data_IF_842153146317
#
_entry.id   IF_842153146317
#
_cell.length_a   1.000
_cell.length_b   1.000
_cell.length_c   1.000
_cell.angle_alpha   90.00
_cell.angle_beta   90.00
_cell.angle_gamma   90.00
#
_symmetry.space_group_name_H-M   'P 1'
#
loop_
_entity.id
_entity.type
_entity.pdbx_description
1 polymer ?
#
# COMPACT_ATOMS: atom_id res chain seq x y z
N UNK A 1 45.50 0.07 -14.14
CA UNK A 1 44.36 -0.85 -14.22
C UNK A 1 43.72 -1.25 -13.09
N UNK A 2 42.61 -0.48 -13.04
CA UNK A 2 41.71 -0.58 -11.47
C UNK A 2 41.01 0.25 -11.38
N UNK A 3 39.81 0.66 -12.14
CA UNK A 3 38.72 1.34 -12.43
C UNK A 3 37.47 0.73 -13.11
N UNK A 4 37.23 -0.37 -12.73
CA UNK A 4 35.99 -1.43 -13.31
C UNK A 4 35.41 -1.85 -12.62
N UNK A 5 35.72 -1.98 -11.12
CA UNK A 5 34.99 -3.08 -10.29
C UNK A 5 34.01 -1.91 -9.61
N UNK A 6 34.07 -0.91 -9.74
CA UNK A 6 33.30 0.06 -8.31
C UNK A 6 31.49 0.22 -9.26
N UNK A 7 31.74 0.67 -10.37
CA UNK A 7 30.11 0.98 -11.36
C UNK A 7 29.57 0.40 -11.35
N UNK A 8 29.68 -1.09 -11.27
CA UNK A 8 28.71 -2.10 -11.14
C UNK A 8 28.14 -2.54 -9.99
N UNK A 9 28.29 -1.79 -8.89
CA UNK A 9 28.01 -1.97 -7.85
C UNK A 9 26.80 -0.73 -7.13
N UNK A 10 26.66 -0.05 -8.36
CA UNK A 10 25.81 1.07 -7.40
C UNK A 10 24.66 1.32 -8.96
N UNK A 11 24.60 1.20 -10.05
CA UNK A 11 23.28 0.70 -10.43
C UNK A 11 22.05 -0.36 -10.03
N UNK A 12 22.63 -1.35 -9.64
CA UNK A 12 22.09 -2.52 -9.52
C UNK A 12 21.33 -2.04 -7.99
N UNK A 13 21.65 -0.95 -6.94
CA UNK A 13 20.91 -0.78 -5.92
C UNK A 13 19.66 -0.17 -6.30
N UNK A 14 19.41 1.21 -6.97
CA UNK A 14 18.48 1.69 -7.26
C UNK A 14 17.66 0.79 -8.01
N UNK A 15 18.29 -0.29 -8.43
CA UNK A 15 17.37 -1.31 -9.61
C UNK A 15 16.79 -2.45 -8.72
N UNK A 16 17.62 -2.59 -7.47
CA UNK A 16 17.08 -3.27 -6.73
C UNK A 16 15.57 -2.91 -5.95
N UNK A 17 15.65 -1.79 -5.68
CA UNK A 17 14.43 -1.12 -5.59
C UNK A 17 13.25 -1.13 -6.43
N UNK A 18 13.28 -0.22 -7.56
CA UNK A 18 12.86 -0.59 -8.33
C UNK A 18 12.64 -1.53 -8.76
N UNK A 19 12.91 -2.79 -8.81
CA UNK A 19 12.79 -4.04 -9.33
C UNK A 19 11.85 -4.63 -8.41
N UNK A 20 11.78 -3.67 -6.82
CA UNK A 20 11.19 -4.56 -5.95
C UNK A 20 10.03 -3.97 -6.21
N UNK A 21 9.86 -2.72 -6.49
CA UNK A 21 8.29 -1.75 -6.71
C UNK A 21 8.09 -2.67 -7.76
N UNK A 22 8.31 -2.88 -9.28
CA UNK A 22 7.76 -3.64 -9.95
C UNK A 22 7.36 -4.55 -9.91
N UNK A 23 8.09 -5.67 -8.84
CA UNK A 23 7.80 -7.05 -8.61
C UNK A 23 6.71 -7.50 -7.97
N UNK A 24 6.48 -6.42 -6.83
CA UNK A 24 4.87 -6.25 -6.13
C UNK A 24 4.08 -5.79 -7.39
N UNK A 25 4.15 -5.04 -7.59
CA UNK A 25 3.33 -4.79 -9.38
C UNK A 25 2.62 -5.69 -9.81
N UNK A 26 3.79 -6.38 -10.29
CA UNK A 26 3.75 -7.93 -11.42
C UNK A 26 3.22 -9.30 -10.94
N UNK A 27 4.08 -9.36 -8.99
CA UNK A 27 2.70 -10.36 -8.38
C UNK A 27 1.86 -10.20 -8.22
N UNK A 28 0.69 -10.80 -9.44
CA UNK A 28 -0.86 -10.82 -9.17
C UNK A 28 -0.97 -12.17 -8.17
N UNK A 29 -2.16 -11.90 -7.79
CA UNK A 29 -1.79 -13.78 -6.74
C UNK A 29 -3.07 -14.39 -7.29
N UNK A 30 -2.97 -14.92 -8.28
CA UNK A 30 -3.75 -15.54 -9.48
C UNK A 30 -4.70 -17.47 -8.56
N UNK A 31 -4.67 -16.40 -7.20
CA UNK A 31 -4.85 -17.27 -6.16
C UNK A 31 -6.09 -16.73 -5.44
N UNK A 32 -6.98 -15.65 -5.88
CA UNK A 32 -7.97 -15.04 -5.37
C UNK A 32 -9.07 -15.60 -4.89
N UNK A 33 -9.04 -17.09 -4.97
CA UNK A 33 -10.33 -17.96 -4.51
C UNK A 33 -10.41 -18.30 -3.03
N UNK A 34 -9.76 -17.91 -2.51
CA UNK A 34 -9.64 -18.95 -0.96
C UNK A 34 -9.47 -17.96 0.23
N UNK A 35 -8.61 -16.89 0.15
CA UNK A 35 -8.04 -16.12 0.93
C UNK A 35 -8.29 -14.78 1.37
N UNK A 36 -9.38 -14.33 0.37
CA UNK A 36 -9.27 -13.08 0.36
C UNK A 36 -10.02 -12.12 1.42
N UNK A 37 -10.35 -12.47 2.16
CA UNK A 37 -10.96 -11.65 3.51
C UNK A 37 -9.28 -11.37 4.35
N UNK A 38 -7.69 -12.08 4.00
CA UNK A 38 -6.88 -12.23 4.63
C UNK A 38 -5.71 -10.80 4.56
N UNK A 39 -5.16 -10.34 4.63
CA UNK A 39 -3.96 -9.72 4.38
C UNK A 39 -3.28 -10.15 3.88
N UNK A 40 -2.77 -9.62 2.11
CA UNK A 40 -2.36 -10.49 1.39
C UNK A 40 -0.51 -10.03 1.81
N UNK A 41 -0.19 -11.48 1.43
CA UNK A 41 1.22 -11.52 2.30
C UNK A 41 2.06 -10.57 1.42
N UNK A 42 1.72 -9.83 0.59
CA UNK A 42 3.32 -9.29 -0.34
C UNK A 42 3.05 -7.61 1.04
N UNK A 43 1.91 -7.45 1.24
CA UNK A 43 1.70 -6.37 2.02
C UNK A 43 2.48 -6.41 3.18
N UNK A 44 2.14 -7.36 3.78
CA UNK A 44 3.01 -7.81 5.29
C UNK A 44 4.51 -7.68 5.37
N UNK A 45 4.85 -8.37 3.83
CA UNK A 45 6.59 -8.39 3.52
C UNK A 45 7.10 -7.20 2.90
N UNK A 46 6.36 -6.12 2.67
CA UNK A 46 7.25 -5.27 2.06
C UNK A 46 7.05 -4.16 3.39
N UNK A 47 5.61 -3.79 4.13
CA UNK A 47 5.77 -3.44 5.53
C UNK A 47 6.78 -3.48 6.57
N UNK A 48 6.73 -4.96 6.20
CA UNK A 48 8.05 -5.24 7.20
C UNK A 48 9.63 -4.95 6.57
N UNK A 49 9.19 -5.46 5.84
CA UNK A 49 10.90 -4.82 4.49
C UNK A 49 11.41 -3.51 5.10
N UNK A 50 9.97 -2.25 4.80
CA UNK A 50 10.28 -0.98 4.91
C UNK A 50 11.08 -0.70 6.18
N UNK A 51 10.31 -1.26 7.46
CA UNK A 51 10.32 -0.84 8.52
C UNK A 51 11.86 -1.43 9.13
N UNK A 52 12.60 -2.07 8.56
CA UNK A 52 14.09 -2.07 8.97
C UNK A 52 14.34 -1.54 7.94
N UNK A 53 14.48 -1.36 6.85
CA UNK A 53 15.37 -0.43 5.91
C UNK A 53 15.11 0.90 6.76
N UNK A 54 13.84 1.51 7.50
CA UNK A 54 13.87 2.54 8.33
C UNK A 54 14.28 2.62 9.56
N UNK A 55 14.92 1.11 9.79
CA UNK A 55 15.56 1.80 11.51
C UNK A 55 16.77 2.37 11.65
N UNK A 56 17.43 2.98 12.58
CA UNK A 56 18.43 4.10 12.43
C UNK A 56 19.80 3.53 11.84
N UNK A 57 20.13 2.59 12.07
CA UNK A 57 21.08 1.37 11.58
C UNK A 57 21.59 1.66 10.02
N UNK A 58 20.12 1.59 9.52
CA UNK A 58 20.67 1.62 7.95
C UNK A 58 19.59 2.47 7.40
N UNK A 59 19.02 3.33 8.05
CA UNK A 59 18.69 5.02 7.55
C UNK A 59 19.92 5.86 6.94
N UNK A 60 20.88 5.90 7.75
CA UNK A 60 21.91 7.00 7.34
C UNK A 60 22.95 5.56 6.43
N UNK A 61 23.00 4.99 6.43
CA UNK A 61 24.12 4.01 5.67
C UNK A 61 23.02 4.13 3.73
N UNK A 62 21.84 3.75 3.76
CA UNK A 62 20.75 3.53 2.57
C UNK A 62 20.81 5.10 2.26
N UNK A 63 20.55 6.64 3.12
CA UNK A 63 20.58 7.74 2.33
C UNK A 63 22.02 8.37 1.96
N UNK A 64 23.03 8.15 2.41
CA UNK A 64 24.51 8.01 1.84
C UNK A 64 24.55 7.23 0.66
N UNK A 65 24.34 6.02 0.40
CA UNK A 65 24.06 5.17 -0.79
C UNK A 65 23.00 5.85 -1.94
N UNK A 66 21.92 6.18 -1.71
CA UNK A 66 20.88 6.32 -2.79
C UNK A 66 21.31 7.54 -3.02
N UNK A 67 21.88 8.98 -2.07
CA UNK A 67 22.49 10.25 -2.75
C UNK A 67 23.63 10.23 -3.68
N UNK A 68 24.26 9.17 -3.30
CA UNK A 68 25.64 9.13 -4.34
C UNK A 68 25.81 8.29 -5.21
N UNK A 69 24.17 7.13 -5.83
CA UNK A 69 24.00 6.73 -6.76
C UNK A 69 23.42 7.58 -7.81
N UNK A 70 22.35 9.02 -6.84
CA UNK A 70 21.57 10.34 -7.55
C UNK A 70 22.91 10.81 -8.24
N UNK A 71 23.50 11.73 -7.70
CA UNK A 71 25.09 12.65 -7.77
C UNK A 71 25.67 12.03 -8.91
N UNK A 72 25.58 10.50 -9.16
CA UNK A 72 26.31 9.80 -10.59
C UNK A 72 25.51 9.40 -11.56
N UNK A 73 24.18 10.14 -11.82
CA UNK A 73 23.04 9.49 -12.78
C UNK A 73 23.10 10.86 -13.35
N UNK A 74 23.66 12.02 -13.21
CA UNK A 74 23.31 13.28 -14.01
C UNK A 74 23.81 13.30 -15.15
N UNK A 75 22.83 12.50 -16.26
CA UNK A 75 22.13 13.04 -17.80
C UNK A 75 20.80 12.32 -18.07
N UNK A 76 19.90 13.98 -17.67
CA UNK A 76 18.69 13.58 -18.19
C UNK A 76 17.67 13.26 -17.34
N UNK A 77 17.46 14.18 -16.31
CA UNK A 77 15.86 14.15 -15.99
C UNK A 77 15.33 15.73 -14.64
N UNK A 78 14.75 16.06 -15.60
CA UNK A 78 14.20 17.24 -14.85
C UNK A 78 14.64 17.61 -13.05
N UNK A 79 15.53 18.63 -12.91
CA UNK A 79 15.33 19.17 -11.78
C UNK A 79 13.41 19.24 -11.13
N UNK A 80 12.73 18.78 -10.10
CA UNK A 80 11.59 18.76 -9.41
C UNK A 80 12.57 19.36 -8.34
N UNK A 81 12.83 20.38 -8.73
CA UNK A 81 13.43 21.70 -7.75
C UNK A 81 12.12 22.28 -6.91
N UNK A 82 11.57 21.45 -6.59
CA UNK A 82 9.75 21.58 -5.83
C UNK A 82 9.44 21.14 -4.34
N UNK A 83 9.90 19.69 -4.48
CA UNK A 83 9.24 19.07 -3.07
C UNK A 83 10.16 18.88 -2.20
N UNK A 84 9.64 19.67 -0.99
CA UNK A 84 10.93 19.79 0.01
C UNK A 84 11.42 19.04 0.95
N UNK A 85 12.73 19.56 1.76
CA UNK A 85 13.07 18.51 2.83
C UNK A 85 12.78 17.22 3.00
N UNK A 86 12.86 15.97 2.17
CA UNK A 86 12.36 14.56 1.71
C UNK A 86 13.57 13.90 1.40
N UNK A 87 14.31 13.23 2.40
CA UNK A 87 15.29 12.65 2.53
C UNK A 87 15.21 11.39 0.79
N UNK A 88 16.20 11.04 0.24
CA UNK A 88 16.04 10.11 -1.15
C UNK A 88 15.66 8.80 -0.90
N UNK A 89 16.08 8.36 0.31
CA UNK A 89 14.89 7.31 1.40
C UNK A 89 14.09 7.55 1.41
N UNK A 90 13.61 8.45 2.01
CA UNK A 90 12.09 8.95 2.10
C UNK A 90 11.30 9.09 0.68
N UNK A 91 11.61 9.28 -0.18
CA UNK A 91 11.00 9.06 -1.48
C UNK A 91 10.68 8.44 -1.95
N UNK A 92 11.59 7.29 -2.10
CA UNK A 92 12.07 5.54 -2.76
C UNK A 92 11.03 4.81 -1.76
N UNK A 93 10.61 5.56 -0.25
CA UNK A 93 10.21 4.43 0.42
C UNK A 93 8.58 4.95 0.45
N UNK A 94 8.53 6.30 0.19
CA UNK A 94 6.92 6.35 -0.45
C UNK A 94 6.32 6.36 -2.04
N UNK A 95 7.08 6.29 -3.02
CA UNK A 95 7.12 5.45 -4.31
C UNK A 95 7.02 3.97 -3.83
N UNK A 96 7.62 2.90 -2.92
CA UNK A 96 6.94 1.37 -2.87
C UNK A 96 6.08 1.55 -2.33
N UNK A 97 5.07 2.22 -1.25
CA UNK A 97 4.22 2.45 -0.33
C UNK A 97 3.10 3.18 -1.71
N UNK A 98 3.44 3.37 -2.31
CA UNK A 98 2.37 4.30 -3.51
C UNK A 98 1.98 2.77 -4.55
N UNK A 99 3.48 2.12 -4.51
CA UNK A 99 3.12 0.94 -5.61
C UNK A 99 2.36 -0.14 -4.61
N UNK A 100 2.14 -0.63 -3.42
CA UNK A 100 1.96 -1.08 -2.80
C UNK A 100 0.37 -1.15 -2.06
N UNK A 101 -0.09 0.28 -2.70
CA UNK A 101 -1.48 0.85 -2.26
C UNK A 101 -2.48 0.25 -3.47
N UNK A 102 -1.60 0.96 -4.76
CA UNK A 102 -2.03 0.29 -6.70
C UNK A 102 -2.39 -1.30 -6.24
N UNK A 103 -1.11 -2.25 -5.49
CA UNK A 103 -1.20 -2.99 -5.64
C UNK A 103 -2.36 -3.83 -4.73
N UNK A 104 -3.21 -2.67 -3.94
CA UNK A 104 -4.39 -3.25 -3.06
C UNK A 104 -5.30 -3.20 -3.95
N UNK A 105 -5.48 -2.06 -4.31
CA UNK A 105 -6.64 -2.16 -5.26
C UNK A 105 -6.74 -2.78 -6.52
N UNK A 106 -5.51 -3.18 -7.13
CA UNK A 106 -5.85 -4.39 -8.24
C UNK A 106 -6.22 -5.11 -8.07
N UNK A 107 -5.59 -5.58 -6.38
CA UNK A 107 -6.23 -6.82 -5.89
C UNK A 107 -7.49 -7.04 -5.70
N UNK A 108 -8.03 -5.82 -4.95
CA UNK A 108 -9.34 -5.59 -4.77
C UNK A 108 -10.29 -5.73 -5.92
N UNK A 109 -9.96 -4.60 -7.23
CA UNK A 109 -10.43 -4.74 -8.60
C UNK A 109 -11.22 -6.42 -9.24
N UNK A 110 -10.09 -7.42 -8.92
CA UNK A 110 -10.24 -8.70 -9.62
C UNK A 110 -11.03 -9.39 -8.52
N UNK A 111 -10.98 -9.29 -7.41
CA UNK A 111 -11.82 -10.23 -6.85
C UNK A 111 -13.80 -10.60 -6.97
N UNK A 112 -13.82 -11.52 -6.86
CA UNK A 112 -15.02 -11.76 -7.62
C UNK A 112 -15.82 -11.68 -6.72
N UNK A 113 -15.41 -11.53 -4.96
CA UNK A 113 -16.44 -11.65 -3.95
C UNK A 113 -16.86 -10.03 -3.60
N UNK A 114 -17.34 -8.82 -3.89
CA UNK A 114 -17.40 -7.76 -3.35
C UNK A 114 -17.12 -7.27 -2.34
N UNK A 115 -18.17 -7.97 -1.45
CA UNK A 115 -17.86 -8.23 0.26
C UNK A 115 -16.38 -8.78 0.65
N UNK A 116 -16.21 -9.41 -0.30
CA UNK A 116 -14.68 -9.97 0.32
C UNK A 116 -13.54 -9.41 0.19
N UNK A 117 -13.99 -8.33 -0.97
CA UNK A 117 -13.27 -7.10 -1.68
C UNK A 117 -13.09 -6.28 -1.08
N UNK A 118 -13.85 -5.64 -0.43
CA UNK A 118 -13.59 -4.23 1.02
C UNK A 118 -13.22 -4.90 1.97
N UNK A 119 -13.27 -6.08 2.66
CA UNK A 119 -12.60 -6.60 3.75
C UNK A 119 -11.00 -6.85 3.64
N UNK A 120 -11.35 -7.37 2.27
CA UNK A 120 -9.51 -7.64 1.61
C UNK A 120 -8.58 -6.40 2.31
N UNK A 121 -8.81 -5.01 1.38
CA UNK A 121 -8.84 -3.70 1.42
C UNK A 121 -8.84 -2.95 2.93
N UNK A 122 -9.56 -3.03 3.47
CA UNK A 122 -9.51 -2.51 4.52
C UNK A 122 -8.93 -2.98 6.10
N UNK A 123 -8.73 -4.44 5.63
CA UNK A 123 -7.44 -5.63 6.44
C UNK A 123 -6.29 -4.89 6.14
N UNK A 124 -6.06 -4.96 4.75
CA UNK A 124 -4.56 -4.39 4.28
C UNK A 124 -4.60 -3.01 4.63
N UNK A 125 -5.28 -2.19 4.43
CA UNK A 125 -5.00 -0.71 4.68
C UNK A 125 -4.57 -0.37 5.80
N UNK A 126 -5.50 -1.33 7.03
CA UNK A 126 -5.33 -0.90 8.36
C UNK A 126 -4.02 -1.68 8.92
N UNK A 127 -3.88 -2.78 8.67
CA UNK A 127 -2.62 -3.20 8.82
C UNK A 127 -1.21 -2.14 8.25
N UNK A 128 -1.21 -1.83 6.91
CA UNK A 128 -0.01 -0.90 6.98
C UNK A 128 -0.10 0.14 7.66
N UNK A 129 -1.08 0.97 8.23
CA UNK A 129 -1.18 1.80 9.04
C UNK A 129 -0.89 1.07 9.95
N UNK A 130 -1.86 0.56 11.07
CA UNK A 130 -1.57 0.30 12.14
C UNK A 130 -0.10 -0.77 12.46
N UNK A 131 0.71 -0.89 11.28
CA UNK A 131 2.32 -1.86 11.64
C UNK A 131 3.50 -0.28 11.61
N UNK A 132 2.97 0.37 11.09
CA UNK A 132 4.33 1.50 10.67
C UNK A 132 3.81 2.51 11.60
N UNK A 133 2.63 3.38 12.02
CA UNK A 133 2.37 3.91 13.56
C UNK A 133 3.35 4.03 14.02
N UNK A 134 3.74 5.21 14.61
CA UNK A 134 4.63 4.91 15.53
C UNK A 134 5.94 4.48 15.27
N UNK A 135 6.36 3.94 14.22
CA UNK A 135 7.77 3.44 13.97
C UNK A 135 8.57 4.67 13.18
N UNK A 136 9.82 4.14 13.05
CA UNK A 136 10.95 5.20 12.08
C UNK A 136 10.19 5.62 10.52
N UNK A 137 9.62 4.35 10.49
CA UNK A 137 8.88 3.92 9.01
C UNK A 137 7.94 5.38 8.86
N UNK A 138 7.21 5.72 9.43
CA UNK A 138 5.91 6.64 9.64
C UNK A 138 6.87 8.36 9.99
N UNK A 139 7.77 8.63 10.35
CA UNK A 139 8.63 9.15 10.59
C UNK A 139 8.89 9.99 9.34
N UNK A 140 9.78 9.22 8.76
CA UNK A 140 10.55 9.15 7.36
C UNK A 140 9.53 9.88 6.30
N UNK A 141 8.50 8.91 6.72
CA UNK A 141 7.25 9.46 5.27
C UNK A 141 6.06 10.27 6.12
N UNK A 142 6.24 10.93 7.11
CA UNK A 142 4.98 11.66 7.85
C UNK A 142 4.05 10.64 8.27
N UNK A 143 3.76 11.17 9.23
CA UNK A 143 2.51 9.97 10.24
C UNK A 143 1.19 10.60 9.82
N UNK A 144 0.89 11.83 9.34
CA UNK A 144 -0.40 12.66 8.68
C UNK A 144 -0.31 12.31 7.71
N UNK A 145 0.40 11.79 6.81
CA UNK A 145 0.50 11.18 5.37
C UNK A 145 -0.07 9.81 5.33
N UNK A 146 0.88 8.83 6.08
CA UNK A 146 0.30 7.66 6.70
C UNK A 146 -0.81 7.36 7.23
N UNK A 147 -1.32 8.70 8.12
CA UNK A 147 -2.49 8.71 8.41
C UNK A 147 -3.96 8.73 6.91
N UNK A 148 -3.37 10.01 6.49
CA UNK A 148 -4.65 10.53 5.64
C UNK A 148 -4.85 9.79 4.52
N UNK A 149 -3.68 9.11 4.07
CA UNK A 149 -3.02 7.61 3.00
C UNK A 149 -4.40 6.40 3.51
N UNK A 150 -3.53 5.35 4.55
CA UNK A 150 -4.23 4.38 4.39
C UNK A 150 -5.17 4.21 5.84
N UNK A 151 -5.46 5.28 7.14
CA UNK A 151 -6.21 5.21 7.66
C UNK A 151 -7.60 5.59 6.73
N UNK A 152 -7.49 6.42 6.25
CA UNK A 152 -8.62 6.84 5.44
C UNK A 152 -8.90 5.98 4.52
N UNK A 153 -8.53 5.39 3.76
CA UNK A 153 -8.66 4.19 3.01
C UNK A 153 -9.02 2.82 3.09
N UNK A 154 -9.02 2.20 4.50
CA UNK A 154 -8.88 1.62 5.13
C UNK A 154 -10.60 1.66 5.77
N UNK A 155 -11.45 3.45 6.30
CA UNK A 155 -12.32 3.55 6.55
C UNK A 155 -13.22 3.36 5.83
N UNK A 156 -12.79 4.23 4.70
CA UNK A 156 -13.54 4.40 3.26
C UNK A 156 -14.15 2.49 2.87
N UNK A 157 -12.87 1.81 2.84
CA UNK A 157 -13.17 0.47 2.31
C UNK A 157 -14.45 -0.35 3.62
N UNK A 158 -13.96 0.16 4.89
CA UNK A 158 -14.82 -0.44 5.74
C UNK A 158 -16.48 0.16 5.97
N UNK A 159 -16.31 1.51 5.11
CA UNK A 159 -18.04 2.22 4.97
C UNK A 159 -18.36 1.11 3.76
N UNK A 160 -17.73 1.22 2.64
CA UNK A 160 -18.10 0.38 1.10
C UNK A 160 -18.42 -0.82 1.53
N UNK A 161 -17.89 -1.54 2.61
CA UNK A 161 -18.31 -2.95 3.13
C UNK A 161 -19.69 -3.20 3.42
N UNK A 162 -19.73 -1.61 4.78
CA UNK A 162 -20.84 -1.81 5.64
C UNK A 162 -22.79 -1.27 4.49
N UNK A 163 -22.05 -0.55 3.54
CA UNK A 163 -23.45 -0.27 2.48
C UNK A 163 -23.47 -1.30 1.56
N UNK A 164 -23.01 -2.00 0.85
CA UNK A 164 -22.61 -3.21 0.60
C UNK A 164 -23.32 -4.37 1.27
N UNK A 165 -23.68 -4.65 2.18
CA UNK A 165 -24.29 -5.83 3.36
C UNK A 165 -25.31 -5.18 4.03
N UNK A 166 -25.43 -4.24 4.57
CA UNK A 166 -26.07 -3.49 5.29
C UNK A 166 -27.21 -3.21 4.60
N UNK A 167 -26.92 -2.10 3.92
CA UNK A 167 -27.74 -1.27 3.03
C UNK A 167 -29.08 -2.06 2.64
N UNK A 168 -29.23 -3.07 2.12
CA UNK A 168 -30.33 -3.80 1.28
C UNK A 168 -31.04 -4.77 2.85
N UNK A 169 -30.25 -4.98 3.57
CA UNK A 169 -31.19 -5.85 4.68
C UNK A 169 -31.69 -4.91 5.53
N UNK A 170 -31.66 -3.78 5.46
CA UNK A 170 -32.20 -2.33 6.34
C UNK A 170 -33.30 -2.27 5.55
N UNK A 171 -33.16 -1.46 4.24
CA UNK A 171 -34.14 -1.75 2.99
C UNK A 171 -35.22 -2.99 3.09
N UNK A 172 -35.02 -4.44 3.36
CA UNK A 172 -35.75 -4.97 3.52
C UNK A 172 -36.22 -5.09 4.95
N UNK A 173 -36.10 -4.36 5.67
CA UNK A 173 -36.59 -4.62 7.24
C UNK A 173 -37.79 -3.22 7.09
N UNK A 174 -36.87 -2.05 6.30
CA UNK A 174 -38.07 -1.26 6.64
C UNK A 174 -39.10 -1.01 5.34
N UNK A 175 -38.82 -2.04 4.20
CA UNK A 175 -40.03 -2.34 3.44
C UNK A 175 -40.88 -4.04 3.43
N UNK A 176 -40.44 -4.27 4.87
CA UNK A 176 -40.89 -5.49 5.71
C UNK A 176 -42.34 -5.48 6.37
N UNK A 177 -43.03 -4.54 5.68
CA UNK A 177 -44.62 -4.21 6.60
C UNK A 177 -45.22 -5.10 5.16
N UNK A 178 -44.77 -6.65 5.04
CA UNK A 178 -45.77 -7.60 4.30
C UNK A 178 -46.83 -8.32 5.06
N UNK A 179 -47.72 -7.99 5.95
CA UNK A 179 -48.16 -8.88 6.55
C UNK A 179 -49.55 -7.81 6.82
N UNK A 180 -50.42 -7.25 6.14
CA UNK A 180 -51.50 -6.92 6.57
C UNK A 180 -52.35 -7.09 4.98
N UNK A 181 -52.40 -7.58 3.98
CA UNK A 181 -52.75 -7.46 3.01
C UNK A 181 -53.55 -9.09 2.14
N UNK A 182 -53.13 -9.72 3.24
CA UNK A 182 -53.06 -11.16 2.83
C UNK A 182 -54.67 -12.05 3.34
N UNK A 183 -55.37 -10.47 4.08
CA UNK A 183 -56.42 -11.34 5.06
C UNK A 183 -58.06 -10.83 4.38
N UNK A 184 -57.56 -10.10 3.00
CA UNK A 184 -58.58 -9.71 2.61
C UNK A 184 -59.19 -10.60 1.43
N UNK A 185 -58.66 -11.97 1.13
CA UNK A 185 -58.55 -12.50 -0.25
C UNK A 185 -59.24 -13.93 0.02
N UNK A 186 -59.56 -14.45 1.77
CA UNK A 186 -59.67 -15.25 2.08
C UNK A 186 -61.38 -15.37 2.74
#
# INVERSE_FOLDING_TARGET
MAGDAANSGAGHRLDIYATFGLRIETRYVTGAGADARHVPKIVRYAVNYLKCLASDDYLTLMDTALRADLERGDEDEDEDAGDGDHTPLAKATASVLEGLHRHVEAARGVCPDTVASHVMAMNAYWYIYMRARGSELAKLVGEDTMRRRYKAAAEEAAWEYQDAVWTPLVQLVRHGDWAETAVVAG
#
